data_IF_479113503721
#
_entry.id   IF_479113503721
#
_cell.length_a   1.000
_cell.length_b   1.000
_cell.length_c   1.000
_cell.angle_alpha   90.00
_cell.angle_beta   90.00
_cell.angle_gamma   90.00
#
_symmetry.space_group_name_H-M   'P 1'
#
loop_
_entity.id
_entity.type
_entity.pdbx_description
1 polymer ?
2 polymer ?
3 non-polymer ?
4 water ?
#
loop_
_entity_poly.entity_id
_entity_poly.type
_entity_poly.pdbx_seq_one_letter_code
_entity_poly.pdbx_strand_id
1 'polyribonucleotide' 'GGGAGUAUAUGGGCGCACUUCGGUGACGGUACAGGCUCCU' ?
#
# COMPACT_ATOMS: atom_id res chain seq x y z
N UNK B 13 1.07 -8.12 21.92
CA UNK B 13 2.14 -8.65 21.09
C UNK B 13 1.63 -9.09 19.73
N UNK B 14 1.36 -10.39 19.58
CA UNK B 14 0.86 -10.93 18.32
C UNK B 14 -0.60 -10.55 18.08
N UNK B 15 -1.39 -10.54 19.15
CA UNK B 15 -2.81 -10.20 19.07
C UNK B 15 -2.99 -8.80 18.50
N UNK B 16 -2.15 -7.87 18.92
CA UNK B 16 -2.20 -6.49 18.44
C UNK B 16 -1.90 -6.45 16.94
N UNK B 17 -0.98 -7.29 16.50
CA UNK B 17 -0.60 -7.35 15.09
C UNK B 17 -1.75 -7.90 14.24
N UNK B 18 -2.36 -9.00 14.71
CA UNK B 18 -3.50 -9.59 14.02
C UNK B 18 -4.65 -8.59 13.92
N UNK B 19 -4.97 -7.96 15.04
CA UNK B 19 -5.99 -6.92 15.07
C UNK B 19 -5.66 -5.80 14.10
N UNK B 20 -4.37 -5.46 14.01
CA UNK B 20 -3.91 -4.43 13.10
C UNK B 20 -4.18 -4.79 11.64
N UNK B 21 -3.79 -6.00 11.26
CA UNK B 21 -3.98 -6.45 9.89
C UNK B 21 -5.45 -6.52 9.52
N UNK B 22 -6.25 -7.10 10.42
CA UNK B 22 -7.69 -7.19 10.20
C UNK B 22 -8.30 -5.79 10.08
N UNK B 23 -7.75 -4.85 10.84
CA UNK B 23 -8.21 -3.47 10.79
C UNK B 23 -7.90 -2.83 9.44
N UNK B 24 -6.67 -3.02 8.97
CA UNK B 24 -6.26 -2.47 7.68
C UNK B 24 -7.11 -3.04 6.56
N UNK B 25 -7.35 -4.34 6.61
CA UNK B 25 -8.19 -5.01 5.62
C UNK B 25 -9.61 -4.48 5.66
N UNK B 26 -10.16 -4.32 6.86
CA UNK B 26 -11.52 -3.82 7.02
C UNK B 26 -11.64 -2.37 6.59
N UNK B 27 -10.53 -1.65 6.61
CA UNK B 27 -10.51 -0.24 6.23
C UNK B 27 -10.39 -0.07 4.72
N UNK B 28 -10.27 -1.18 4.01
CA UNK B 28 -10.19 -1.17 2.56
C UNK B 28 -11.45 -1.74 1.93
N UNK B 29 -12.43 -0.87 1.65
CA UNK B 29 -13.72 -1.29 1.11
C UNK B 29 -13.63 -1.78 -0.34
N UNK B 30 -14.51 -2.70 -0.73
CA UNK B 30 -14.55 -3.22 -2.10
C UNK B 30 -14.76 -2.12 -3.13
N UNK B 31 -14.22 -2.30 -4.34
CA UNK B 31 -14.36 -1.30 -5.40
C UNK B 31 -15.80 -1.17 -5.90
N UNK B 32 -16.08 -0.12 -6.65
CA UNK B 32 -17.42 0.13 -7.17
C UNK B 32 -17.60 -0.53 -8.54
N UNK B 33 -18.49 -1.53 -8.61
CA UNK B 33 -18.75 -2.24 -9.87
C UNK B 33 -19.69 -1.47 -10.80
N UNK B 34 -19.29 -0.26 -11.17
CA UNK B 34 -20.08 0.57 -12.07
C UNK B 34 -19.22 1.16 -13.17
N UNK B 35 -19.85 1.53 -14.29
CA UNK B 35 -19.14 2.12 -15.40
C UNK B 35 -18.67 1.07 -16.39
N UNK B 36 -17.79 1.49 -17.31
CA UNK B 36 -17.26 0.60 -18.33
C UNK B 36 -16.47 -0.56 -17.73
N UNK B 37 -16.18 -1.57 -18.54
CA UNK B 37 -15.43 -2.73 -18.08
C UNK B 37 -14.03 -2.34 -17.64
N UNK B 38 -13.44 -1.37 -18.35
CA UNK B 38 -12.11 -0.90 -18.04
C UNK B 38 -12.07 -0.19 -16.68
N UNK B 39 -13.03 0.70 -16.45
CA UNK B 39 -13.12 1.45 -15.20
C UNK B 39 -13.24 0.52 -14.00
N UNK B 40 -14.18 -0.43 -14.09
CA UNK B 40 -14.36 -1.43 -13.07
C UNK B 40 -13.07 -2.23 -12.87
N UNK B 41 -12.43 -2.58 -13.98
CA UNK B 41 -11.19 -3.35 -13.93
C UNK B 41 -10.12 -2.64 -13.13
N UNK B 42 -9.94 -1.36 -13.39
CA UNK B 42 -8.88 -0.59 -12.74
C UNK B 42 -9.23 -0.23 -11.30
N UNK B 43 -10.52 -0.12 -10.99
CA UNK B 43 -10.92 0.03 -9.60
C UNK B 43 -10.54 -1.24 -8.84
N UNK B 44 -10.85 -2.38 -9.45
CA UNK B 44 -10.51 -3.67 -8.87
C UNK B 44 -9.00 -3.84 -8.78
N UNK B 45 -8.26 -3.19 -9.68
CA UNK B 45 -6.82 -3.28 -9.71
C UNK B 45 -6.19 -2.46 -8.58
N UNK B 46 -6.68 -1.24 -8.41
CA UNK B 46 -6.24 -0.40 -7.29
C UNK B 46 -6.54 -1.10 -5.96
N UNK B 47 -7.77 -1.60 -5.84
CA UNK B 47 -8.19 -2.33 -4.65
C UNK B 47 -7.27 -3.52 -4.39
N UNK B 48 -7.00 -4.29 -5.44
CA UNK B 48 -6.13 -5.46 -5.32
C UNK B 48 -4.72 -5.06 -4.93
N UNK B 49 -4.29 -3.88 -5.35
CA UNK B 49 -2.99 -3.36 -4.99
C UNK B 49 -2.94 -3.08 -3.49
N UNK B 50 -3.98 -2.41 -2.99
CA UNK B 50 -4.08 -2.13 -1.56
C UNK B 50 -4.05 -3.42 -0.74
N UNK B 51 -4.89 -4.37 -1.14
CA UNK B 51 -4.93 -5.69 -0.50
C UNK B 51 -3.55 -6.33 -0.49
N UNK B 52 -2.86 -6.24 -1.63
CA UNK B 52 -1.53 -6.81 -1.76
C UNK B 52 -0.54 -6.18 -0.79
N UNK B 53 -0.61 -4.87 -0.64
CA UNK B 53 0.25 -4.17 0.31
C UNK B 53 0.00 -4.62 1.73
N UNK B 54 -1.28 -4.68 2.10
CA UNK B 54 -1.66 -5.13 3.44
C UNK B 54 -1.14 -6.55 3.70
N UNK B 55 -1.27 -7.42 2.70
CA UNK B 55 -0.77 -8.78 2.86
C UNK B 55 0.74 -8.81 2.97
N UNK B 56 1.42 -7.88 2.28
CA UNK B 56 2.86 -7.81 2.39
C UNK B 56 3.24 -7.50 3.83
N UNK B 57 2.53 -6.54 4.42
CA UNK B 57 2.72 -6.21 5.83
C UNK B 57 2.51 -7.42 6.74
N UNK B 58 1.35 -8.06 6.61
CA UNK B 58 1.00 -9.21 7.43
C UNK B 58 2.01 -10.34 7.31
N UNK B 59 2.46 -10.58 6.09
CA UNK B 59 3.43 -11.64 5.80
C UNK B 59 4.77 -11.31 6.42
N UNK B 60 5.13 -10.02 6.45
CA UNK B 60 6.37 -9.62 7.09
C UNK B 60 6.27 -9.78 8.61
N UNK B 61 5.08 -9.53 9.15
CA UNK B 61 4.86 -9.75 10.59
C UNK B 61 4.99 -11.24 10.92
N UNK B 62 4.42 -12.08 10.06
CA UNK B 62 4.50 -13.53 10.23
C UNK B 62 5.93 -14.05 10.07
N UNK B 63 6.72 -13.36 9.25
CA UNK B 63 8.09 -13.79 8.98
C UNK B 63 9.01 -13.56 10.18
N UNK B 64 8.70 -12.53 10.98
CA UNK B 64 9.51 -12.20 12.15
C UNK B 64 8.96 -12.85 13.41
N UNK B 65 8.16 -13.89 13.24
CA UNK B 65 7.58 -14.60 14.38
C UNK B 65 7.82 -16.11 14.26
N UNK C 15 7.33 -6.70 13.68
CA UNK C 15 8.39 -5.98 14.37
C UNK C 15 7.90 -4.58 14.75
N UNK C 16 8.84 -3.70 15.10
CA UNK C 16 8.51 -2.31 15.42
C UNK C 16 7.81 -1.65 14.23
N UNK C 17 6.88 -0.76 14.52
CA UNK C 17 6.10 -0.09 13.47
C UNK C 17 7.02 0.62 12.47
N UNK C 18 8.02 1.33 13.01
CA UNK C 18 8.98 2.05 12.20
C UNK C 18 9.65 1.16 11.15
N UNK C 19 10.01 -0.05 11.56
CA UNK C 19 10.63 -1.02 10.67
C UNK C 19 9.69 -1.41 9.54
N UNK C 20 8.43 -1.68 9.88
CA UNK C 20 7.41 -2.02 8.89
C UNK C 20 7.24 -0.89 7.88
N UNK C 21 7.21 0.34 8.39
CA UNK C 21 7.04 1.52 7.54
C UNK C 21 8.23 1.63 6.58
N UNK C 22 9.43 1.43 7.11
CA UNK C 22 10.64 1.45 6.29
C UNK C 22 10.55 0.39 5.20
N UNK C 23 10.02 -0.78 5.55
CA UNK C 23 9.80 -1.84 4.58
C UNK C 23 8.84 -1.38 3.49
N UNK C 24 7.81 -0.65 3.87
CA UNK C 24 6.84 -0.13 2.91
C UNK C 24 7.49 0.85 1.95
N UNK C 25 8.32 1.74 2.49
CA UNK C 25 9.03 2.71 1.65
C UNK C 25 10.06 2.03 0.76
N UNK C 26 10.59 0.90 1.22
CA UNK C 26 11.54 0.11 0.44
C UNK C 26 10.86 -0.58 -0.71
N UNK C 27 9.56 -0.82 -0.57
CA UNK C 27 8.79 -1.55 -1.57
C UNK C 27 8.27 -0.63 -2.68
N UNK C 28 8.71 0.62 -2.66
CA UNK C 28 8.33 1.57 -3.72
C UNK C 28 9.48 1.77 -4.68
N UNK C 29 9.40 1.13 -5.86
CA UNK C 29 10.46 1.23 -6.87
C UNK C 29 10.58 2.62 -7.47
N UNK C 30 11.82 3.08 -7.69
CA UNK C 30 12.08 4.37 -8.34
C UNK C 30 11.66 4.36 -9.80
N UNK C 31 11.20 5.51 -10.32
CA UNK C 31 10.71 5.61 -11.70
C UNK C 31 11.80 5.41 -12.75
N UNK C 32 11.40 5.04 -13.97
CA UNK C 32 12.32 4.83 -15.07
C UNK C 32 12.79 6.16 -15.65
N UNK C 33 14.12 6.41 -15.59
CA UNK C 33 14.71 7.65 -16.11
C UNK C 33 14.68 7.74 -17.63
N UNK C 34 14.53 6.61 -18.30
CA UNK C 34 14.52 6.59 -19.76
C UNK C 34 13.18 7.06 -20.32
N UNK C 35 13.18 7.50 -21.57
CA UNK C 35 11.97 7.94 -22.24
C UNK C 35 11.91 9.43 -22.46
N UNK C 36 10.75 9.91 -22.91
CA UNK C 36 10.54 11.34 -23.14
C UNK C 36 10.31 12.06 -21.82
N UNK C 37 10.41 13.39 -21.86
CA UNK C 37 10.23 14.21 -20.66
C UNK C 37 8.86 14.00 -20.03
N UNK C 38 7.85 13.88 -20.89
CA UNK C 38 6.48 13.69 -20.42
C UNK C 38 6.30 12.33 -19.74
N UNK C 39 6.88 11.29 -20.34
CA UNK C 39 6.80 9.95 -19.79
C UNK C 39 7.46 9.88 -18.42
N UNK C 40 8.69 10.39 -18.35
CA UNK C 40 9.44 10.43 -17.09
C UNK C 40 8.69 11.23 -16.04
N UNK C 41 8.07 12.32 -16.47
CA UNK C 41 7.25 13.15 -15.60
C UNK C 41 6.11 12.33 -15.00
N UNK C 42 5.38 11.63 -15.87
CA UNK C 42 4.30 10.76 -15.43
C UNK C 42 4.77 9.72 -14.43
N UNK C 43 5.87 9.05 -14.74
CA UNK C 43 6.43 8.01 -13.86
C UNK C 43 6.76 8.59 -12.49
N UNK C 44 7.39 9.76 -12.48
CA UNK C 44 7.70 10.45 -11.24
C UNK C 44 6.43 10.74 -10.45
N UNK C 45 5.38 11.20 -11.13
CA UNK C 45 4.12 11.51 -10.47
C UNK C 45 3.50 10.26 -9.84
N UNK C 46 3.54 9.15 -10.57
CA UNK C 46 3.04 7.89 -10.04
C UNK C 46 3.81 7.49 -8.79
N UNK C 47 5.13 7.61 -8.86
CA UNK C 47 5.99 7.31 -7.72
C UNK C 47 5.62 8.16 -6.51
N UNK C 48 5.41 9.45 -6.74
CA UNK C 48 5.04 10.37 -5.68
C UNK C 48 3.69 10.00 -5.07
N UNK C 49 2.75 9.59 -5.92
CA UNK C 49 1.46 9.13 -5.44
C UNK C 49 1.63 7.94 -4.50
N UNK C 50 2.43 6.97 -4.95
CA UNK C 50 2.74 5.80 -4.14
C UNK C 50 3.32 6.21 -2.79
N UNK C 51 4.25 7.15 -2.81
CA UNK C 51 4.85 7.66 -1.58
C UNK C 51 3.79 8.25 -0.65
N UNK C 52 2.87 9.04 -1.21
CA UNK C 52 1.79 9.64 -0.43
C UNK C 52 0.94 8.57 0.24
N UNK C 53 0.61 7.53 -0.53
CA UNK C 53 -0.17 6.42 -0.01
C UNK C 53 0.56 5.78 1.16
N UNK C 54 1.83 5.44 0.94
CA UNK C 54 2.67 4.84 1.97
C UNK C 54 2.66 5.69 3.24
N UNK C 55 2.76 7.00 3.08
CA UNK C 55 2.73 7.90 4.22
C UNK C 55 1.40 7.82 4.97
N UNK C 56 0.30 7.85 4.23
CA UNK C 56 -1.03 7.78 4.82
C UNK C 56 -1.23 6.51 5.64
N UNK C 57 -0.99 5.37 5.00
CA UNK C 57 -1.19 4.09 5.66
C UNK C 57 -0.20 3.93 6.83
N UNK C 58 0.98 4.52 6.69
CA UNK C 58 1.98 4.46 7.76
C UNK C 58 1.48 5.23 8.96
N UNK C 59 0.81 6.34 8.69
CA UNK C 59 0.25 7.17 9.74
C UNK C 59 -0.86 6.42 10.47
N UNK C 60 -1.73 5.78 9.70
CA UNK C 60 -2.83 5.02 10.28
C UNK C 60 -2.33 3.79 11.05
N UNK C 61 -1.19 3.26 10.65
CA UNK C 61 -0.56 2.15 11.37
C UNK C 61 0.02 2.63 12.69
N UNK C 62 0.84 3.68 12.63
CA UNK C 62 1.51 4.22 13.80
C UNK C 62 0.51 4.72 14.85
N UNK C 63 -0.61 5.25 14.40
CA UNK C 63 -1.63 5.75 15.32
C UNK C 63 -2.13 4.66 16.27
N UNK C 64 -2.34 3.47 15.74
CA UNK C 64 -2.70 2.32 16.57
C UNK C 64 -1.49 1.41 16.74
N UNK C 65 -1.73 0.14 17.03
CA UNK C 65 -0.68 -0.88 17.12
C UNK C 65 0.34 -0.62 18.24
N UNK C 66 0.24 0.53 18.89
CA UNK C 66 1.16 0.90 19.96
C UNK C 66 0.48 1.83 20.98
#
# INVERSE_FOLDING_TARGET
GAMAGRSGDSDEDSLKAVRLIKFLYQSNPPPNPEGTRQARRNRRRRWRARQRQIHSISERIRSTYLGRSAEP
GAMAGRSGDSDEDSLKAVRLIKFLYQSNPPPNPEGTRQARRNRRRRWRARQRQIHSISERIRSTYLGRSAEP
#
